data_IF_485889694229
#
_entry.id   IF_485889694229
#
_cell.length_a   1.000
_cell.length_b   1.000
_cell.length_c   1.000
_cell.angle_alpha   90.00
_cell.angle_beta   90.00
_cell.angle_gamma   90.00
#
_symmetry.space_group_name_H-M   'P 1'
#
loop_
_entity.id
_entity.type
_entity.pdbx_description
1 polymer ?
#
# COMPACT_ATOMS: atom_id res chain seq x y z
N UNK A 1 -7.82 -6.51 -8.48
CA UNK A 1 -8.78 -8.08 -8.88
C UNK A 1 -7.68 -9.23 -8.71
N UNK A 2 -6.52 -9.37 -9.66
CA UNK A 2 -5.33 -10.50 -9.33
C UNK A 2 -5.06 -10.44 -8.29
N UNK A 3 -4.56 -9.34 -7.63
CA UNK A 3 -4.25 -9.55 -6.36
C UNK A 3 -5.19 -10.60 -5.35
N UNK A 4 -6.45 -10.17 -5.35
CA UNK A 4 -7.84 -11.82 -4.62
C UNK A 4 -7.18 -12.80 -5.13
N UNK A 5 -7.03 -12.99 -6.13
CA UNK A 5 -6.96 -14.77 -6.52
C UNK A 5 -5.85 -15.21 -6.13
N UNK A 6 -4.90 -14.32 -5.83
CA UNK A 6 -3.44 -14.78 -5.65
C UNK A 6 -3.47 -14.86 -4.35
N UNK A 7 -3.78 -14.28 -3.53
CA UNK A 7 -4.12 -14.35 -2.27
C UNK A 7 -4.90 -15.32 -1.57
N UNK A 8 -6.06 -15.60 -2.39
CA UNK A 8 -7.15 -17.05 -2.33
C UNK A 8 -6.00 -17.99 -2.18
N UNK A 9 -5.31 -17.95 -3.56
CA UNK A 9 -4.64 -19.42 -3.96
C UNK A 9 -3.53 -19.57 -3.00
N UNK A 10 -3.04 -18.54 -2.48
CA UNK A 10 -1.51 -18.77 -1.53
C UNK A 10 -2.47 -18.78 -0.17
N UNK A 11 -3.36 -18.24 0.12
CA UNK A 11 -4.17 -19.14 1.86
C UNK A 11 -4.52 -20.65 1.56
N UNK A 12 -5.14 -21.21 0.65
CA UNK A 12 -5.23 -22.51 0.13
C UNK A 12 -4.43 -23.24 0.31
N UNK A 13 -2.95 -22.77 -0.61
CA UNK A 13 -1.57 -23.33 -0.21
C UNK A 13 -1.14 -23.92 0.96
N UNK A 14 -0.90 -22.27 1.71
CA UNK A 14 -1.00 -22.41 3.36
C UNK A 14 -1.97 -22.96 3.97
N UNK A 15 -3.05 -22.93 3.96
CA UNK A 15 -3.97 -23.79 4.62
C UNK A 15 -3.93 -25.66 4.36
N UNK A 16 -3.54 -25.91 3.26
CA UNK A 16 -3.20 -27.15 2.78
C UNK A 16 -1.76 -28.04 3.58
N UNK A 17 -0.89 -26.57 3.41
CA UNK A 17 0.20 -26.81 3.92
C UNK A 17 0.18 -27.29 5.60
N UNK A 18 -0.53 -26.46 6.19
CA UNK A 18 -0.53 -26.38 7.93
C UNK A 18 -1.49 -27.64 8.21
N UNK A 19 -2.24 -28.26 7.13
CA UNK A 19 -3.41 -29.11 7.14
C UNK A 19 -2.36 -30.30 7.48
N UNK A 20 -1.82 -31.06 6.06
CA UNK A 20 -0.62 -31.60 6.20
C UNK A 20 0.50 -31.79 6.94
N UNK A 21 1.15 -30.41 7.68
CA UNK A 21 1.67 -30.23 9.05
C UNK A 21 0.97 -31.24 9.90
N UNK A 22 0.26 -30.91 10.11
CA UNK A 22 -0.67 -31.99 11.38
C UNK A 22 -0.31 -33.10 11.49
N UNK A 23 -0.35 -33.81 10.63
CA UNK A 23 0.27 -35.17 9.80
C UNK A 23 1.83 -35.72 10.20
N UNK A 24 2.62 -34.82 10.09
CA UNK A 24 4.19 -34.77 9.83
C UNK A 24 4.71 -35.23 11.49
N UNK A 25 5.71 -35.48 11.46
CA UNK A 25 6.46 -36.14 12.64
C UNK A 25 7.22 -34.22 13.51
N UNK A 26 7.01 -34.25 14.59
CA UNK A 26 7.46 -32.89 14.89
C UNK A 26 8.86 -32.39 14.70
N UNK A 27 9.82 -33.17 14.40
CA UNK A 27 10.66 -32.49 13.43
C UNK A 27 10.72 -32.28 12.07
N UNK A 28 9.78 -33.22 11.79
CA UNK A 28 9.66 -32.56 10.23
C UNK A 28 8.79 -30.90 9.84
N UNK A 29 7.91 -30.92 11.53
CA UNK A 29 7.38 -29.59 11.36
C UNK A 29 8.43 -28.84 11.51
N UNK A 30 9.18 -29.03 12.59
CA UNK A 30 10.00 -28.03 13.07
C UNK A 30 11.20 -27.17 11.68
N UNK A 31 11.51 -28.05 11.15
CA UNK A 31 12.18 -28.01 9.94
C UNK A 31 11.55 -26.79 9.08
N UNK A 32 10.10 -27.17 8.93
CA UNK A 32 9.43 -26.21 7.91
C UNK A 32 9.28 -25.22 8.55
N UNK A 33 8.83 -24.80 9.86
CA UNK A 33 8.44 -23.44 10.54
C UNK A 33 10.06 -22.45 10.38
N UNK A 34 10.98 -23.56 10.62
CA UNK A 34 12.08 -22.40 10.32
C UNK A 34 12.48 -21.57 9.20
N UNK A 35 12.68 -22.96 8.20
CA UNK A 35 12.55 -22.58 6.90
C UNK A 35 11.76 -21.21 5.89
N UNK A 36 10.67 -21.81 6.90
CA UNK A 36 9.76 -20.45 6.27
C UNK A 36 9.87 -18.99 7.00
N UNK A 37 10.17 -19.07 8.43
CA UNK A 37 10.28 -18.37 9.27
C UNK A 37 10.16 -16.64 8.89
N UNK A 38 11.93 -16.57 7.71
CA UNK A 38 12.31 -15.37 7.51
C UNK A 38 12.01 -15.30 6.11
N UNK A 39 11.11 -15.65 5.58
CA UNK A 39 10.01 -15.83 4.17
C UNK A 39 9.25 -14.85 4.92
N UNK A 40 8.07 -15.55 5.75
CA UNK A 40 7.32 -14.78 6.71
C UNK A 40 7.29 -13.51 7.12
N UNK A 41 8.76 -13.39 7.47
CA UNK A 41 8.93 -12.10 8.14
C UNK A 41 8.99 -11.19 7.02
N UNK A 42 9.51 -11.17 6.22
CA UNK A 42 9.67 -10.79 4.90
C UNK A 42 8.48 -9.80 4.16
N UNK A 43 7.87 -11.01 4.03
CA UNK A 43 6.34 -11.35 4.04
C UNK A 43 5.25 -10.28 4.59
N UNK A 44 5.72 -9.85 5.45
CA UNK A 44 4.91 -9.59 6.49
C UNK A 44 5.54 -7.51 6.73
N UNK A 45 6.46 -7.61 6.32
CA UNK A 45 7.27 -6.57 5.93
C UNK A 45 6.77 -5.89 4.89
N UNK A 46 6.71 -6.36 4.24
CA UNK A 46 5.71 -5.99 2.61
C UNK A 46 4.16 -5.83 2.56
N UNK A 47 3.84 -6.84 3.52
CA UNK A 47 1.88 -6.23 3.69
C UNK A 47 1.81 -5.37 4.34
N UNK A 48 2.36 -4.81 5.26
CA UNK A 48 2.76 -3.00 5.67
C UNK A 48 2.79 -2.12 5.15
N UNK A 49 3.86 -2.55 4.04
CA UNK A 49 3.97 -1.01 2.66
C UNK A 49 2.79 -1.35 1.98
N UNK A 50 2.06 -2.21 1.55
CA UNK A 50 0.82 -2.44 0.75
C UNK A 50 -0.35 -2.51 1.77
N UNK A 51 -0.46 -2.00 2.84
CA UNK A 51 -1.63 -1.15 3.82
C UNK A 51 -1.36 0.39 3.77
N UNK A 52 0.17 0.32 4.00
CA UNK A 52 0.25 2.23 4.10
C UNK A 52 0.00 2.95 2.55
N UNK A 53 0.34 2.03 1.28
CA UNK A 53 -0.48 2.29 0.05
C UNK A 53 -1.70 2.42 0.09
N UNK A 54 -2.43 1.08 -0.04
CA UNK A 54 -3.74 1.13 0.01
C UNK A 54 -4.43 2.36 1.33
N UNK A 55 -3.77 2.85 2.55
CA UNK A 55 -4.43 3.66 3.30
C UNK A 55 -4.39 4.97 2.55
N UNK A 56 -2.88 5.04 1.76
CA UNK A 56 -3.56 6.51 1.68
C UNK A 56 -3.87 7.03 0.12
N UNK A 57 -4.12 5.32 -1.04
CA UNK A 57 -4.64 5.72 -1.81
C UNK A 57 -6.21 6.04 -1.32
N UNK A 58 -6.50 5.43 -0.55
CA UNK A 58 -8.33 5.08 0.45
C UNK A 58 -8.45 6.96 0.95
N UNK A 59 -7.53 7.66 0.85
CA UNK A 59 -7.72 8.94 1.58
C UNK A 59 -7.56 9.68 0.83
N UNK A 60 -6.92 9.65 -0.19
CA UNK A 60 -6.89 10.46 -1.71
C UNK A 60 -8.25 10.47 -2.40
N UNK A 61 -8.44 8.82 -1.98
CA UNK A 61 -10.42 8.94 -3.16
C UNK A 61 -11.30 9.78 -2.29
N UNK A 62 -11.15 9.45 -0.69
CA UNK A 62 -12.06 10.20 -0.22
C UNK A 62 -12.33 11.39 -0.06
N UNK A 63 -10.98 12.33 -0.25
CA UNK A 63 -10.97 13.56 -0.27
C UNK A 63 -11.31 14.09 -1.60
N UNK A 64 -11.12 13.41 -2.76
CA UNK A 64 -11.64 13.38 -4.23
C UNK A 64 -13.32 13.67 -4.06
N UNK A 65 -13.38 12.42 -3.49
CA UNK A 65 -15.09 12.29 -3.44
C UNK A 65 -15.74 13.35 -2.70
N UNK A 66 -15.34 13.71 -1.76
CA UNK A 66 -15.65 14.97 -0.91
C UNK A 66 -15.72 16.75 -2.09
N UNK A 67 -14.55 16.51 -2.62
CA UNK A 67 -14.34 17.60 -3.69
C UNK A 67 -15.01 17.43 -4.89
N UNK A 68 -15.38 16.59 -5.02
CA UNK A 68 -16.30 16.07 -5.81
C UNK A 68 -17.65 16.15 -6.10
N UNK A 69 -18.24 15.95 -4.57
CA UNK A 69 -19.31 16.61 -4.11
C UNK A 69 -19.45 18.08 -3.97
N UNK A 70 -18.90 18.69 -3.80
CA UNK A 70 -18.64 20.39 -3.58
C UNK A 70 -18.55 21.02 -4.47
N UNK A 71 -17.62 20.54 -5.59
CA UNK A 71 -18.21 20.82 -7.00
C UNK A 71 -19.36 21.02 -7.77
N UNK A 72 -20.28 19.93 -7.46
CA UNK A 72 -21.38 19.59 -7.83
C UNK A 72 -22.29 20.53 -7.00
N UNK A 73 -22.03 21.10 -6.10
CA UNK A 73 -22.70 21.84 -5.12
C UNK A 73 -23.10 23.31 -5.72
N UNK A 74 -21.44 23.74 -5.92
CA UNK A 74 -20.91 25.34 -6.15
C UNK A 74 -21.67 25.57 -8.07
N UNK A 75 -21.37 24.12 -8.63
CA UNK A 75 -21.42 24.35 -10.05
C UNK A 75 -22.96 25.12 -10.66
N UNK A 76 -23.77 25.37 -10.32
CA UNK A 76 -25.07 26.58 -10.12
C UNK A 76 -24.82 27.77 -10.00
N UNK A 77 -24.03 28.34 -9.07
CA UNK A 77 -23.54 29.33 -8.48
C UNK A 77 -22.28 29.84 -9.67
N UNK A 78 -21.57 28.93 -10.25
CA UNK A 78 -20.45 29.30 -11.58
C UNK A 78 -21.15 29.40 -12.64
N UNK A 79 -22.17 28.84 -12.93
CA UNK A 79 -23.08 28.95 -14.10
C UNK A 79 -23.45 30.13 -13.98
N UNK A 80 -24.33 30.91 -12.79
CA UNK A 80 -24.80 32.63 -12.38
C UNK A 80 -23.84 33.65 -12.57
N UNK A 81 -22.85 33.05 -12.30
CA UNK A 81 -21.56 33.87 -11.58
C UNK A 81 -20.60 34.25 -12.25
N UNK A 82 -20.35 33.75 -14.02
CA UNK A 82 -19.00 33.64 -15.05
C UNK A 82 -18.76 34.61 -15.63
N UNK A 83 -20.43 35.16 -15.70
CA UNK A 83 -20.43 36.31 -16.72
C UNK A 83 -20.37 37.76 -15.83
N UNK A 84 -20.20 37.57 -14.79
CA UNK A 84 -20.20 38.97 -13.94
C UNK A 84 -19.77 39.91 -13.61
N UNK A 85 -19.60 41.00 -13.58
CA UNK A 85 -18.08 41.97 -13.37
C UNK A 85 -18.33 42.33 -11.88
N UNK A 86 -19.27 41.51 -11.00
CA UNK A 86 -19.33 41.40 -9.49
C UNK A 86 -18.26 41.16 -8.68
N UNK A 87 -17.73 41.95 -8.01
CA UNK A 87 -16.72 41.39 -7.43
C UNK A 87 -16.58 40.37 -6.17
N UNK A 88 -18.16 39.82 -5.87
CA UNK A 88 -19.00 39.12 -5.26
C UNK A 88 -18.19 37.51 -5.94
N UNK A 89 -18.68 37.69 -7.48
CA UNK A 89 -19.32 36.72 -8.48
C UNK A 89 -17.92 36.61 -9.19
N UNK A 90 -16.51 37.29 -9.01
CA UNK A 90 -15.35 37.21 -9.39
C UNK A 90 -14.80 36.18 -8.14
N UNK A 91 -14.99 36.51 -6.96
CA UNK A 91 -14.44 35.53 -5.82
C UNK A 91 -15.15 34.50 -5.76
N UNK A 92 -16.21 34.10 -6.20
CA UNK A 92 -17.15 32.79 -6.18
C UNK A 92 -16.78 31.79 -7.51
N UNK A 93 -16.16 32.73 -8.50
CA UNK A 93 -15.53 32.13 -9.98
C UNK A 93 -14.53 31.27 -9.66
N UNK A 94 -13.25 32.20 -8.96
CA UNK A 94 -11.82 31.89 -8.64
C UNK A 94 -11.99 30.46 -7.57
N UNK A 95 -12.95 30.47 -6.66
CA UNK A 95 -13.45 29.55 -5.50
C UNK A 95 -13.45 28.36 -6.50
N UNK A 96 -14.30 28.27 -6.95
CA UNK A 96 -14.88 27.33 -8.15
C UNK A 96 -13.44 26.48 -8.74
N UNK A 97 -12.82 27.44 -9.56
CA UNK A 97 -11.63 27.03 -10.40
C UNK A 97 -10.89 26.41 -9.66
N UNK A 98 -10.55 27.06 -8.22
CA UNK A 98 -9.50 26.44 -7.30
C UNK A 98 -9.57 25.11 -6.89
N UNK A 99 -11.27 25.02 -7.30
CA UNK A 99 -11.87 23.40 -6.20
C UNK A 99 -11.57 22.13 -7.90
N UNK A 100 -11.44 22.98 -8.87
CA UNK A 100 -11.48 21.82 -9.88
C UNK A 100 -9.92 21.82 -9.92
N UNK A 101 -8.57 22.58 -9.90
CA UNK A 101 -7.40 22.38 -9.88
C UNK A 101 -6.99 21.35 -8.88
N UNK A 102 -7.71 22.04 -7.64
CA UNK A 102 -7.94 20.62 -6.28
C UNK A 102 -8.14 19.60 -6.83
N UNK A 103 -8.78 19.08 -7.47
CA UNK A 103 -9.35 17.47 -7.67
C UNK A 103 -8.52 16.79 -8.47
N UNK A 104 -7.84 17.66 -9.53
CA UNK A 104 -7.13 17.64 -10.25
C UNK A 104 -5.55 16.78 -9.78
N UNK A 105 -5.50 17.87 -8.96
CA UNK A 105 -3.91 17.25 -8.09
C UNK A 105 -4.86 16.28 -7.37
N UNK A 106 -5.51 15.55 -6.79
CA UNK A 106 -5.45 14.68 -6.00
C UNK A 106 -5.64 13.50 -6.74
N UNK A 107 -5.72 13.08 -8.15
CA UNK A 107 -5.88 12.20 -9.15
C UNK A 107 -4.69 12.50 -9.34
N UNK A 108 -3.72 13.60 -9.41
CA UNK A 108 -1.96 12.96 -9.99
C UNK A 108 -1.33 12.67 -8.68
N UNK A 109 -1.75 13.57 -7.41
CA UNK A 109 -1.39 12.63 -6.43
C UNK A 109 -1.65 11.16 -6.37
N UNK A 110 -2.57 10.46 -6.31
CA UNK A 110 -2.86 9.05 -6.52
C UNK A 110 -1.93 8.76 -7.56
N UNK A 111 -2.31 9.06 -8.46
CA UNK A 111 -1.27 8.25 -9.71
C UNK A 111 0.37 8.18 -9.63
N UNK A 112 0.98 8.87 -8.45
CA UNK A 112 2.07 9.41 -8.03
C UNK A 112 2.48 8.54 -7.35
N UNK A 113 1.59 8.05 -6.09
CA UNK A 113 1.60 7.09 -5.41
C UNK A 113 1.42 5.92 -5.86
N UNK A 114 0.94 5.54 -6.69
CA UNK A 114 0.83 4.03 -7.32
C UNK A 114 2.38 4.06 -8.23
N UNK A 115 2.53 5.02 -8.38
CA UNK A 115 4.17 5.06 -9.02
C UNK A 115 5.18 4.62 -8.45
N UNK A 116 5.37 5.38 -7.08
CA UNK A 116 5.77 5.25 -5.88
C UNK A 116 6.49 3.51 -5.29
N UNK A 117 5.26 2.72 -5.63
CA UNK A 117 4.76 1.62 -4.61
C UNK A 117 4.66 0.57 -5.80
N UNK A 118 4.97 0.78 -7.38
CA UNK A 118 4.78 0.07 -8.16
C UNK A 118 5.84 -1.47 -8.01
N UNK A 119 7.14 -1.03 -7.52
CA UNK A 119 7.87 -2.33 -7.13
C UNK A 119 7.45 -3.22 -5.97
N UNK A 120 6.24 -2.92 -5.15
CA UNK A 120 5.63 -3.70 -4.43
C UNK A 120 5.07 -4.90 -4.89
N UNK A 121 4.52 -5.07 -5.83
CA UNK A 121 3.87 -6.68 -6.33
C UNK A 121 5.15 -7.46 -6.80
N UNK A 122 6.22 -7.07 -7.34
CA UNK A 122 7.33 -7.50 -7.82
C UNK A 122 7.92 -8.67 -6.86
N UNK A 123 8.14 -7.78 -5.86
CA UNK A 123 9.03 -8.45 -4.28
C UNK A 123 7.84 -9.39 -3.85
N UNK A 124 6.73 -9.14 -3.69
CA UNK A 124 5.53 -9.57 -3.45
C UNK A 124 5.30 -10.77 -4.05
N UNK A 125 5.65 -11.26 -5.29
CA UNK A 125 5.89 -12.43 -5.71
C UNK A 125 7.06 -13.10 -6.07
N UNK A 126 8.12 -12.41 -5.47
CA UNK A 126 8.91 -13.11 -5.72
C UNK A 126 9.16 -13.54 -3.83
N UNK A 127 9.15 -13.18 -2.73
CA UNK A 127 8.95 -13.61 -1.73
C UNK A 127 7.85 -14.76 -1.70
N UNK A 128 6.74 -14.54 -2.32
CA UNK A 128 5.66 -16.13 -2.18
C UNK A 128 6.40 -17.09 -2.97
N UNK A 129 7.09 -16.70 -3.93
CA UNK A 129 7.44 -18.08 -5.08
C UNK A 129 8.83 -18.71 -3.60
N UNK A 130 9.95 -17.75 -3.27
CA UNK A 130 10.72 -17.95 -2.41
C UNK A 130 10.06 -18.91 -1.02
N UNK A 131 9.14 -18.35 -0.55
CA UNK A 131 8.68 -19.38 1.08
C UNK A 131 7.76 -20.37 -0.01
N UNK A 132 7.03 -20.97 -0.73
CA UNK A 132 7.22 -22.21 -1.27
C UNK A 132 7.89 -23.01 -1.56
N UNK A 133 8.82 -22.54 -2.20
CA UNK A 133 10.61 -23.31 -2.73
C UNK A 133 10.85 -23.65 -1.17
N UNK A 134 11.45 -22.70 -0.19
CA UNK A 134 11.60 -23.36 1.12
C UNK A 134 11.07 -24.22 2.14
N UNK A 135 9.50 -24.04 2.16
CA UNK A 135 9.02 -24.77 2.37
C UNK A 135 8.54 -26.29 1.66
N UNK A 136 8.51 -26.92 0.63
CA UNK A 136 8.99 -27.91 -0.08
C UNK A 136 10.59 -28.53 -0.32
N UNK A 137 11.56 -28.10 0.37
CA UNK A 137 12.75 -28.18 0.66
C UNK A 137 13.23 -28.07 2.03
N UNK A 138 12.32 -27.85 2.78
CA UNK A 138 12.64 -28.10 4.05
C UNK A 138 13.50 -29.08 4.74
N UNK A 139 12.99 -30.63 4.26
CA UNK A 139 13.52 -31.42 4.94
C UNK A 139 15.07 -31.71 4.44
N UNK A 140 15.69 -30.98 2.98
CA UNK A 140 16.76 -30.97 2.49
C UNK A 140 18.15 -30.63 3.35
N UNK A 141 19.04 -31.13 3.53
CA UNK A 141 20.20 -31.32 4.44
C UNK A 141 20.73 -29.84 4.49
N UNK A 142 20.56 -29.61 3.32
CA UNK A 142 21.43 -28.29 3.14
C UNK A 142 20.49 -26.67 3.68
N UNK A 143 19.03 -27.10 3.38
CA UNK A 143 17.87 -25.99 3.60
C UNK A 143 18.61 -26.26 5.00
N UNK A 144 18.22 -27.37 6.35
CA UNK A 144 18.48 -27.66 6.92
C UNK A 144 19.47 -26.65 8.20
N UNK A 145 20.95 -26.70 7.52
CA UNK A 145 22.02 -26.08 7.72
C UNK A 145 22.34 -24.76 7.37
N UNK A 146 21.57 -24.35 6.43
CA UNK A 146 21.51 -22.80 5.97
C UNK A 146 20.28 -22.08 7.21
N UNK A 147 19.69 -23.07 7.35
CA UNK A 147 18.02 -22.29 8.36
C UNK A 147 18.70 -22.26 10.00
N UNK A 148 19.55 -23.23 9.83
CA UNK A 148 19.92 -23.77 11.55
C UNK A 148 20.79 -22.52 11.76
N UNK A 149 21.21 -21.29 11.04
CA UNK A 149 21.60 -20.06 11.64
C UNK A 149 20.81 -19.20 11.84
N UNK A 150 19.59 -19.32 11.68
CA UNK A 150 18.92 -18.25 12.02
C UNK A 150 18.04 -18.38 13.13
N UNK A 151 17.77 -17.24 14.34
CA UNK A 151 17.61 -17.32 15.10
C UNK A 151 16.03 -16.98 15.12
N UNK A 152 15.26 -18.14 14.88
CA UNK A 152 14.00 -18.17 14.42
C UNK A 152 12.87 -17.65 15.59
N UNK A 153 13.17 -17.78 16.63
CA UNK A 153 12.90 -16.81 17.80
C UNK A 153 12.88 -15.58 18.13
N UNK A 154 14.02 -14.78 17.60
CA UNK A 154 14.09 -13.28 17.12
C UNK A 154 13.27 -13.01 15.83
N UNK A 155 13.26 -13.82 15.04
CA UNK A 155 12.73 -13.43 13.76
C UNK A 155 10.76 -13.19 13.96
N UNK A 156 10.54 -14.44 14.67
CA UNK A 156 9.05 -14.39 15.20
C UNK A 156 8.94 -13.07 15.87
N UNK A 157 9.76 -13.00 16.99
CA UNK A 157 9.36 -11.35 17.67
C UNK A 157 9.22 -10.36 17.25
N UNK A 158 10.31 -10.14 16.37
CA UNK A 158 10.05 -8.80 15.17
C UNK A 158 9.02 -9.15 14.61
N UNK A 159 8.60 -10.21 13.88
CA UNK A 159 6.79 -10.44 13.19
C UNK A 159 6.00 -10.14 13.96
N UNK A 160 5.66 -9.82 15.03
CA UNK A 160 5.01 -9.91 16.17
C UNK A 160 5.22 -8.46 16.64
N UNK A 161 5.82 -7.73 16.53
CA UNK A 161 6.44 -6.26 17.39
C UNK A 161 5.97 -5.38 16.36
N UNK A 162 5.72 -6.18 14.65
CA UNK A 162 5.53 -5.06 13.27
C UNK A 162 4.62 -5.13 13.71
N UNK A 163 3.34 -6.44 13.99
CA UNK A 163 1.90 -6.93 13.75
C UNK A 163 1.83 -5.73 14.96
N UNK A 164 2.08 -5.38 16.37
CA UNK A 164 1.68 -4.41 17.11
C UNK A 164 1.77 -3.21 16.62
N UNK A 165 2.75 -2.86 15.48
CA UNK A 165 3.26 -1.66 15.82
C UNK A 165 2.18 -0.89 14.29
N UNK A 166 1.78 -2.03 13.29
CA UNK A 166 1.33 -1.69 12.59
C UNK A 166 0.58 -0.64 11.98
N UNK A 167 -0.48 -0.70 13.06
CA UNK A 167 -1.95 0.46 12.76
C UNK A 167 -1.04 1.81 13.18
N UNK A 168 -0.08 2.17 13.67
CA UNK A 168 0.46 3.20 14.18
C UNK A 168 1.03 3.67 12.90
N UNK A 169 2.31 2.86 12.60
CA UNK A 169 3.05 3.15 11.24
C UNK A 169 2.03 2.98 9.97
N UNK A 170 1.16 2.97 10.11
CA UNK A 170 0.34 2.54 8.89
C UNK A 170 -0.24 3.95 8.80
N UNK A 171 -0.50 4.59 9.91
CA UNK A 171 -1.26 6.26 9.56
C UNK A 171 -0.29 7.00 9.51
N UNK A 172 1.05 7.30 10.32
CA UNK A 172 2.09 7.92 10.08
C UNK A 172 2.58 7.81 8.62
N UNK A 173 2.79 6.49 8.11
CA UNK A 173 3.55 6.48 6.81
C UNK A 173 2.34 7.06 5.82
N UNK A 174 1.02 6.55 5.69
CA UNK A 174 0.06 7.11 4.78
C UNK A 174 -0.09 8.48 5.24
N UNK A 175 -0.24 8.98 5.96
CA UNK A 175 -0.71 10.53 5.86
C UNK A 175 0.96 11.64 5.50
N UNK A 176 2.30 11.07 5.82
CA UNK A 176 3.17 11.59 5.24
C UNK A 176 3.59 11.02 3.69
N UNK A 177 3.09 9.82 3.21
CA UNK A 177 3.07 9.64 2.30
C UNK A 177 1.89 10.45 1.10
N UNK A 178 1.04 11.06 1.85
CA UNK A 178 0.21 11.98 0.78
C UNK A 178 0.39 12.89 1.08
N UNK A 179 1.08 13.70 1.88
CA UNK A 179 1.20 14.95 2.21
C UNK A 179 2.49 14.98 0.93
N UNK A 180 3.33 14.28 0.84
CA UNK A 180 4.91 14.19 -0.04
C UNK A 180 4.06 14.11 -1.54
N UNK A 181 3.11 13.36 -1.77
CA UNK A 181 2.34 13.09 -3.28
C UNK A 181 1.87 14.47 -3.64
N UNK A 182 0.98 15.11 -2.96
CA UNK A 182 0.73 16.26 -3.05
C UNK A 182 1.04 17.23 -3.60
N UNK A 183 2.31 18.09 -2.34
CA UNK A 183 3.63 18.93 -2.21
C UNK A 183 4.42 18.50 -3.46
N UNK A 184 4.83 17.59 -3.93
CA UNK A 184 5.27 17.26 -5.26
C UNK A 184 4.37 17.68 -6.20
N UNK A 185 3.12 17.19 -6.33
CA UNK A 185 1.82 17.76 -7.22
C UNK A 185 2.21 19.38 -7.72
N UNK A 186 2.14 20.02 -6.12
CA UNK A 186 1.92 21.58 -6.72
C UNK A 186 3.46 22.36 -6.58
N UNK A 187 4.57 21.58 -6.34
CA UNK A 187 5.91 22.25 -6.95
C UNK A 187 5.66 22.01 -8.69
N UNK A 188 5.80 20.64 -9.05
CA UNK A 188 5.37 20.71 -10.71
C UNK A 188 4.65 21.59 -11.51
N UNK A 189 3.31 21.88 -10.42
CA UNK A 189 2.60 22.99 -11.41
C UNK A 189 3.01 24.29 -11.23
N UNK A 190 4.00 24.71 -10.15
CA UNK A 190 4.20 26.15 -10.30
C UNK A 190 5.55 26.16 -10.62
N UNK A 191 6.27 25.06 -11.03
CA UNK A 191 7.28 25.11 -12.12
C UNK A 191 6.78 25.21 -13.54
N UNK A 192 5.91 24.67 -14.06
CA UNK A 192 5.44 24.57 -15.16
C UNK A 192 4.54 26.24 -15.38
N UNK A 193 4.04 27.24 -14.45
CA UNK A 193 3.65 28.01 -14.46
C UNK A 193 4.65 29.16 -14.54
N UNK A 194 5.91 29.14 -14.36
CA UNK A 194 7.18 29.67 -14.47
C UNK A 194 7.63 29.64 -15.67
N UNK A 195 7.86 28.77 -16.38
CA UNK A 195 8.61 28.65 -17.73
C UNK A 195 7.63 28.65 -19.00
N UNK A 196 6.60 29.31 -18.52
CA UNK A 196 5.67 29.90 -19.78
C UNK A 196 5.88 31.18 -19.90
#
# INVERSE_FOLDING_TARGET
MKDKWFSIIFAISMSILAGFSLLMRVESLANVAKAISFPMFLFTLLEVFGHIESSAMQSLELKRSIAENEEKWMHPYYERAKDSDEDFDIKCVNEYEQLLMYIVHLDLAKKKVGRWIKWYNVLYIFIGVLLTILAILAQENRIIILVSKLNVAAVTLLTFAIFVIEPWVNQLCSDKLEKRAMKKVLEEDNLKKNNV
#
